data_IF_105516931703
#
_entry.id   IF_105516931703
#
_cell.length_a   1.000
_cell.length_b   1.000
_cell.length_c   1.000
_cell.angle_alpha   90.00
_cell.angle_beta   90.00
_cell.angle_gamma   90.00
#
_symmetry.space_group_name_H-M   'P 1'
#
loop_
_entity.id
_entity.type
_entity.pdbx_description
1 polymer ?
#
# COMPACT_ATOMS: atom_id res chain seq x y z
N UNK A 1 21.38 23.66 -9.59
CA UNK A 1 19.52 24.01 -9.56
C UNK A 1 18.98 23.45 -10.49
N UNK A 2 17.89 23.09 -9.79
CA UNK A 2 16.26 22.06 -9.85
C UNK A 2 15.11 23.22 -9.85
N UNK A 3 14.52 23.55 -10.64
CA UNK A 3 13.19 24.53 -10.61
C UNK A 3 12.18 23.28 -10.55
N UNK A 4 11.94 23.28 -9.66
CA UNK A 4 10.47 22.11 -9.36
C UNK A 4 9.46 23.03 -10.25
N UNK A 5 8.31 22.42 -11.09
CA UNK A 5 6.91 23.35 -11.45
C UNK A 5 6.85 24.29 -10.63
N UNK A 6 6.43 25.69 -10.76
CA UNK A 6 5.11 26.33 -10.35
C UNK A 6 4.30 25.85 -9.56
N UNK A 7 4.14 25.90 -8.29
CA UNK A 7 3.28 25.96 -7.40
C UNK A 7 1.33 26.58 -8.18
N UNK A 8 0.60 25.60 -8.97
CA UNK A 8 -0.32 26.10 -8.60
C UNK A 8 -1.22 24.80 -7.57
N UNK A 9 -1.49 25.18 -6.14
CA UNK A 9 -2.30 24.81 -5.28
C UNK A 9 -3.80 24.62 -5.98
N UNK A 10 -3.50 23.28 -6.52
CA UNK A 10 -4.69 22.25 -6.62
C UNK A 10 -5.29 22.19 -5.47
N UNK A 11 -6.15 23.11 -5.34
CA UNK A 11 -7.02 21.95 -3.83
C UNK A 11 -7.44 20.86 -3.66
N UNK A 12 -6.68 20.41 -2.78
CA UNK A 12 -7.11 19.08 -2.50
C UNK A 12 -9.07 18.78 -2.06
N UNK A 13 -9.75 18.08 -3.33
CA UNK A 13 -10.96 18.00 -3.14
C UNK A 13 -11.47 17.19 -1.65
N UNK A 14 -12.52 17.75 -1.34
CA UNK A 14 -12.86 17.51 -0.05
C UNK A 14 -13.33 15.90 -0.17
N UNK A 15 -12.92 15.36 0.88
CA UNK A 15 -12.68 13.71 1.22
C UNK A 15 -13.62 13.64 2.30
N UNK A 16 -15.03 14.65 2.83
CA UNK A 16 -15.71 14.82 3.89
C UNK A 16 -16.63 13.86 3.94
N UNK A 17 -17.77 13.04 2.57
CA UNK A 17 -18.00 12.11 2.43
C UNK A 17 -17.80 10.83 2.29
N UNK A 18 -16.64 10.46 2.16
CA UNK A 18 -16.14 9.59 2.67
C UNK A 18 -15.77 8.87 3.78
N UNK A 19 -16.71 9.48 4.88
CA UNK A 19 -17.24 9.60 5.49
C UNK A 19 -19.00 8.18 5.86
N UNK A 20 -18.78 7.26 6.78
CA UNK A 20 -20.41 6.16 6.55
C UNK A 20 -21.42 7.11 7.38
N UNK A 21 -22.50 6.76 6.85
CA UNK A 21 -23.63 7.23 7.07
C UNK A 21 -23.85 7.07 8.50
N UNK A 22 -23.36 6.25 9.49
CA UNK A 22 -23.74 5.73 10.59
C UNK A 22 -22.64 6.08 11.14
N UNK A 23 -21.45 6.96 11.20
CA UNK A 23 -20.49 7.93 11.64
C UNK A 23 -21.56 9.60 12.24
N UNK A 24 -22.10 10.17 10.78
CA UNK A 24 -22.56 11.24 11.22
C UNK A 24 -24.30 11.11 11.71
N UNK A 25 -25.02 9.69 12.25
CA UNK A 25 -25.50 9.55 12.87
C UNK A 25 -25.47 9.62 14.51
N UNK A 26 -24.09 9.19 14.35
CA UNK A 26 -23.21 8.88 15.60
C UNK A 26 -22.83 10.32 15.71
N UNK A 27 -22.55 11.03 15.23
CA UNK A 27 -22.51 12.40 15.57
C UNK A 27 -23.48 13.22 15.78
N UNK A 28 -24.37 12.95 15.28
CA UNK A 28 -25.70 13.74 15.51
C UNK A 28 -26.40 13.79 17.23
N UNK A 29 -26.03 12.62 17.14
CA UNK A 29 -26.69 11.95 18.77
C UNK A 29 -25.54 12.00 19.35
N UNK A 30 -24.70 11.90 19.93
CA UNK A 30 -23.22 12.63 20.51
C UNK A 30 -23.45 13.96 20.58
N UNK A 31 -23.68 14.67 19.74
CA UNK A 31 -23.72 16.45 19.78
C UNK A 31 -24.93 16.94 20.73
N UNK A 32 -26.45 16.08 20.34
CA UNK A 32 -27.68 16.27 21.50
C UNK A 32 -27.23 15.79 22.69
N UNK A 33 -26.59 14.40 22.80
CA UNK A 33 -26.31 14.08 24.13
C UNK A 33 -25.25 14.47 25.09
N UNK A 34 -24.82 15.48 24.56
CA UNK A 34 -23.69 16.46 25.07
C UNK A 34 -22.51 15.76 25.36
N UNK A 35 -21.68 14.76 24.56
CA UNK A 35 -21.10 13.51 24.54
C UNK A 35 -20.07 13.84 23.40
N UNK A 36 -20.24 14.70 22.22
CA UNK A 36 -19.71 15.08 21.51
C UNK A 36 -17.82 15.62 21.20
N UNK A 37 -17.97 16.74 22.62
CA UNK A 37 -16.51 17.17 22.62
C UNK A 37 -15.42 16.11 23.70
N UNK A 38 -16.34 15.00 24.08
CA UNK A 38 -15.35 14.31 25.40
C UNK A 38 -13.52 13.98 24.15
N UNK A 39 -13.06 14.25 25.15
CA UNK A 39 -11.39 13.61 24.47
C UNK A 39 -11.65 11.55 24.48
N UNK A 40 -11.49 11.70 23.22
CA UNK A 40 -11.07 10.57 23.12
C UNK A 40 -10.21 10.05 22.37
N UNK A 41 -10.01 8.51 22.11
CA UNK A 41 -8.46 7.98 21.46
C UNK A 41 -9.15 6.63 20.62
N UNK A 42 -9.17 7.22 19.58
CA UNK A 42 -9.10 5.70 18.65
C UNK A 42 -7.87 5.26 18.15
N UNK A 43 -8.34 3.84 17.88
CA UNK A 43 -6.90 3.27 16.84
C UNK A 43 -7.34 2.15 16.15
N UNK A 44 -6.37 2.30 15.00
CA UNK A 44 -6.39 1.06 13.98
C UNK A 44 -5.78 0.12 14.50
N UNK A 45 -6.02 -1.25 14.28
CA UNK A 45 -4.65 -2.52 14.83
C UNK A 45 -5.96 -3.51 13.78
N UNK A 46 -5.19 -5.06 13.43
CA UNK A 46 -5.48 -6.14 12.90
C UNK A 46 -5.90 -6.94 14.03
N UNK A 47 -6.41 -8.30 13.89
CA UNK A 47 -6.88 -9.28 14.58
C UNK A 47 -5.95 -10.55 14.17
N UNK A 48 -5.74 -10.32 13.16
CA UNK A 48 -5.22 -11.51 12.96
C UNK A 48 -4.87 -10.98 11.33
N UNK A 49 -3.57 -11.31 10.54
CA UNK A 49 -2.81 -11.43 9.20
C UNK A 49 -3.99 -12.02 8.03
N UNK A 50 -3.71 -11.74 7.15
CA UNK A 50 -4.74 -12.53 6.04
C UNK A 50 -3.52 -13.90 5.78
N UNK A 51 -4.44 -14.93 5.97
CA UNK A 51 -3.94 -16.07 5.54
C UNK A 51 -2.56 -16.23 4.50
N UNK A 52 -1.84 -17.03 5.33
CA UNK A 52 -0.16 -16.97 4.50
C UNK A 52 0.58 -15.74 4.61
N UNK A 53 0.17 -14.84 5.37
CA UNK A 53 0.51 -13.94 5.85
C UNK A 53 1.66 -13.94 7.12
N UNK A 54 3.11 -13.92 6.73
CA UNK A 54 3.93 -13.95 7.87
C UNK A 54 4.10 -12.54 9.28
N UNK A 55 4.08 -11.43 8.31
CA UNK A 55 3.92 -10.21 8.55
C UNK A 55 2.86 -9.16 7.58
N UNK A 56 2.73 -8.04 8.47
CA UNK A 56 1.55 -6.92 7.66
C UNK A 56 2.46 -6.05 7.35
N UNK A 57 2.31 -5.03 6.27
CA UNK A 57 3.95 -4.43 5.35
C UNK A 57 2.44 -2.70 5.60
N UNK A 58 2.76 -1.44 6.84
CA UNK A 58 1.76 -0.24 6.51
C UNK A 58 1.86 0.43 5.70
N UNK A 59 1.13 0.73 4.70
CA UNK A 59 1.37 1.48 3.36
C UNK A 59 -0.48 2.27 3.50
N UNK A 60 -0.37 3.46 2.46
CA UNK A 60 -1.52 4.94 2.53
C UNK A 60 -1.15 5.57 4.05
N UNK A 61 -0.05 5.73 4.73
CA UNK A 61 0.09 6.47 5.55
C UNK A 61 -0.20 7.69 4.70
N UNK A 62 0.72 8.11 3.89
CA UNK A 62 0.56 9.26 3.41
C UNK A 62 -0.54 9.80 2.66
N UNK A 63 -1.51 9.04 2.08
CA UNK A 63 -3.04 9.03 1.29
C UNK A 63 -3.64 9.28 2.67
N UNK A 64 -3.81 8.47 3.84
CA UNK A 64 -4.39 9.17 4.72
C UNK A 64 -4.18 10.40 5.26
N UNK A 65 -2.94 10.56 5.47
CA UNK A 65 -2.73 12.67 5.69
C UNK A 65 -3.51 13.20 4.81
N UNK A 66 -3.10 12.98 3.47
CA UNK A 66 -3.90 13.81 2.72
C UNK A 66 -5.40 13.85 2.80
N UNK A 67 -5.88 13.08 2.94
CA UNK A 67 -7.61 12.60 3.07
C UNK A 67 -7.83 13.53 4.38
N UNK A 68 -7.04 13.32 5.35
CA UNK A 68 -7.63 14.48 6.78
C UNK A 68 -7.12 15.95 6.25
N UNK A 69 -6.65 16.30 5.64
CA UNK A 69 -5.77 17.55 5.29
C UNK A 69 -7.41 18.18 4.26
N UNK A 70 -7.95 17.30 3.40
CA UNK A 70 -8.81 17.41 2.85
C UNK A 70 -10.21 17.22 3.44
N UNK A 71 -10.09 16.92 4.48
CA UNK A 71 -11.81 16.59 5.50
C UNK A 71 -12.47 17.29 5.91
N UNK A 72 -13.33 18.50 4.98
CA UNK A 72 -13.81 19.42 5.37
C UNK A 72 -15.35 19.33 4.18
N UNK A 73 -16.20 19.47 5.17
CA UNK A 73 -17.21 19.86 4.34
C UNK A 73 -17.82 21.13 3.53
N UNK A 74 -18.12 21.14 2.00
CA UNK A 74 -18.38 21.81 1.41
C UNK A 74 -19.80 22.81 1.36
N UNK A 75 -19.94 23.33 0.95
CA UNK A 75 -21.46 23.67 0.32
C UNK A 75 -22.55 22.99 -0.09
N UNK A 76 -22.49 22.49 -0.78
CA UNK A 76 -23.28 20.97 -2.41
C UNK A 76 -23.12 20.48 -1.24
N UNK A 77 -22.21 19.90 -0.30
CA UNK A 77 -22.35 18.79 0.51
C UNK A 77 -23.05 18.88 1.57
N UNK A 78 -23.11 19.68 2.34
CA UNK A 78 -23.84 20.13 3.81
C UNK A 78 -25.27 20.44 2.95
N UNK A 79 -25.82 21.05 2.01
CA UNK A 79 -27.25 20.70 1.27
C UNK A 79 -27.28 19.48 0.88
N UNK A 80 -26.58 18.61 0.46
CA UNK A 80 -26.90 16.93 0.36
C UNK A 80 -27.15 16.97 1.22
N UNK A 81 -26.75 16.75 2.68
CA UNK A 81 -27.16 16.56 3.41
C UNK A 81 -27.87 16.41 4.58
N UNK A 82 -28.40 18.46 4.04
CA UNK A 82 -29.95 19.00 4.67
C UNK A 82 -30.92 17.82 3.35
N UNK A 83 -30.97 18.27 2.30
CA UNK A 83 -31.94 17.96 1.68
C UNK A 83 -32.34 16.14 1.80
N UNK A 84 -30.89 15.74 2.16
CA UNK A 84 -31.75 14.01 2.30
C UNK A 84 -32.00 13.66 3.85
N UNK A 85 -31.77 15.12 4.39
CA UNK A 85 -32.23 14.48 6.33
C UNK A 85 -31.27 13.51 7.01
N UNK A 86 -30.42 13.21 6.85
CA UNK A 86 -29.34 13.02 7.25
C UNK A 86 -28.80 13.37 8.87
N UNK A 87 -28.88 14.54 8.67
CA UNK A 87 -28.20 15.31 9.99
C UNK A 87 -29.24 15.97 10.02
N UNK A 88 -29.83 16.92 11.03
CA UNK A 88 -30.10 17.89 11.93
C UNK A 88 -29.74 19.45 11.57
N UNK A 89 -30.18 20.31 11.72
CA UNK A 89 -29.46 21.93 11.23
C UNK A 89 -28.20 22.03 12.44
N UNK A 90 -28.65 21.80 13.66
CA UNK A 90 -27.30 21.75 14.65
C UNK A 90 -26.14 21.19 14.12
N UNK A 91 -26.25 19.52 13.58
CA UNK A 91 -25.05 19.13 13.22
C UNK A 91 -25.19 19.47 12.01
N UNK A 92 -25.57 20.55 10.73
CA UNK A 92 -25.11 20.82 9.62
C UNK A 92 -24.00 22.00 10.02
N UNK A 93 -24.43 23.20 11.30
CA UNK A 93 -23.87 24.11 11.64
C UNK A 93 -22.38 23.78 12.29
N UNK A 94 -22.78 22.39 12.70
CA UNK A 94 -21.34 21.82 13.69
C UNK A 94 -20.11 21.26 11.98
N UNK A 95 -20.53 20.51 10.90
CA UNK A 95 -19.92 20.04 10.10
C UNK A 95 -19.61 21.35 9.36
N UNK A 96 -20.03 22.36 9.09
CA UNK A 96 -19.76 23.00 8.20
C UNK A 96 -18.72 23.93 8.79
N UNK A 97 -18.09 24.05 10.14
CA UNK A 97 -17.27 24.71 10.45
C UNK A 97 -15.76 23.70 11.25
N UNK A 98 -16.44 22.27 10.62
CA UNK A 98 -15.50 21.08 11.32
C UNK A 98 -13.98 21.03 10.32
N UNK A 99 -13.13 20.95 10.96
CA UNK A 99 -12.18 20.59 10.70
C UNK A 99 -11.71 19.73 11.88
N UNK A 100 -10.35 18.45 11.29
CA UNK A 100 -9.51 17.91 12.24
C UNK A 100 -8.02 18.89 13.22
N UNK A 101 -8.46 19.20 14.22
CA UNK A 101 -7.67 19.32 15.28
C UNK A 101 -7.10 18.61 16.23
N UNK A 102 -6.98 17.31 16.29
CA UNK A 102 -6.38 16.44 16.98
C UNK A 102 -5.05 16.21 16.44
N UNK A 103 -4.72 14.95 17.31
CA UNK A 103 -3.07 14.45 16.94
C UNK A 103 -2.90 12.92 16.43
N UNK A 104 -2.44 12.69 15.40
CA UNK A 104 -2.46 11.68 14.91
C UNK A 104 -0.93 10.42 14.91
N UNK A 105 -0.58 9.45 15.67
CA UNK A 105 0.81 9.04 15.66
C UNK A 105 0.34 7.94 15.08
N UNK A 106 1.44 7.04 14.41
CA UNK A 106 1.55 5.80 14.16
C UNK A 106 2.31 5.10 13.65
N UNK A 107 2.64 3.77 12.87
CA UNK A 107 3.62 3.37 12.73
C UNK A 107 4.18 3.70 11.27
N UNK A 108 4.93 4.27 10.86
CA UNK A 108 5.96 5.25 10.34
C UNK A 108 5.00 4.19 8.47
N UNK A 109 5.10 4.78 7.78
CA UNK A 109 4.99 3.97 5.99
C UNK A 109 6.17 3.25 5.96
N UNK A 110 5.83 2.17 5.44
CA UNK A 110 6.90 0.53 4.79
C UNK A 110 7.09 0.03 6.70
N UNK A 111 6.63 0.67 7.46
CA UNK A 111 6.93 -0.27 8.80
C UNK A 111 6.45 -1.97 8.56
N UNK A 112 6.58 -2.97 9.21
CA UNK A 112 6.21 -4.11 9.37
C UNK A 112 5.08 -4.19 10.53
N UNK A 113 4.08 -4.86 10.76
CA UNK A 113 3.49 -4.94 11.74
C UNK A 113 2.79 -6.29 12.02
N UNK A 114 1.89 -7.00 13.07
CA UNK A 114 1.71 -8.18 13.37
C UNK A 114 0.15 -8.03 13.71
N UNK A 115 -0.27 -9.14 14.36
CA UNK A 115 -1.84 -8.99 14.58
C UNK A 115 -1.88 -8.23 16.70
N UNK A 116 -2.55 -6.92 16.59
CA UNK A 116 -2.59 -6.55 18.10
C UNK A 116 -2.03 -5.27 18.00
N UNK A 117 -1.09 -4.53 16.95
CA UNK A 117 0.20 -3.67 16.21
C UNK A 117 -0.64 -2.41 16.76
N UNK A 118 -0.44 -2.03 17.36
CA UNK A 118 -1.50 -0.41 17.19
C UNK A 118 -1.01 0.77 16.23
N UNK A 119 -0.93 0.26 15.14
CA UNK A 119 -1.05 0.69 13.95
C UNK A 119 -0.94 2.66 13.51
N UNK A 120 -2.37 2.85 13.89
CA UNK A 120 -2.25 4.30 14.03
C UNK A 120 -3.47 4.49 15.40
N UNK A 121 -2.91 6.06 16.16
CA UNK A 121 -4.19 6.16 17.03
C UNK A 121 -4.37 7.77 16.20
N UNK A 122 -5.70 8.30 16.73
CA UNK A 122 -6.01 9.45 16.44
C UNK A 122 -6.36 9.67 17.88
N UNK A 123 -6.09 11.06 18.36
CA UNK A 123 -6.41 11.59 19.73
C UNK A 123 -7.43 13.16 19.12
N UNK A 124 -8.25 12.91 20.00
CA UNK A 124 -8.92 14.18 19.48
C UNK A 124 -10.20 14.36 20.29
N UNK A 125 -11.33 15.60 20.24
CA UNK A 125 -12.97 14.92 20.45
C UNK A 125 -12.99 13.89 19.87
N UNK A 126 -14.23 13.50 20.52
CA UNK A 126 -15.00 12.30 19.91
C UNK A 126 -15.95 12.16 18.85
N UNK A 127 -16.39 13.97 17.96
CA UNK A 127 -16.82 14.41 17.25
C UNK A 127 -15.95 14.27 15.71
N UNK A 128 -14.59 14.56 16.29
CA UNK A 128 -13.44 14.90 15.03
C UNK A 128 -13.19 13.53 14.67
N UNK A 129 -13.00 12.67 15.94
CA UNK A 129 -12.20 11.23 15.22
C UNK A 129 -13.14 10.20 14.69
N UNK A 130 -14.20 10.14 14.99
CA UNK A 130 -15.92 9.87 14.53
C UNK A 130 -15.54 9.74 13.58
N UNK A 131 -15.99 10.52 12.09
CA UNK A 131 -15.83 11.05 11.16
C UNK A 131 -14.98 10.21 10.31
N UNK A 132 -13.56 9.78 10.61
CA UNK A 132 -12.41 9.47 10.36
C UNK A 132 -12.06 8.35 10.41
N UNK A 133 -13.24 7.26 10.89
CA UNK A 133 -13.32 5.76 10.55
C UNK A 133 -13.32 5.33 8.79
N UNK A 134 -13.77 5.68 8.25
CA UNK A 134 -14.26 5.17 6.95
C UNK A 134 -13.05 5.17 6.02
N UNK A 135 -12.73 6.90 6.02
CA UNK A 135 -11.71 6.75 5.49
C UNK A 135 -10.63 6.22 5.63
N UNK A 136 -9.92 6.44 6.44
CA UNK A 136 -8.73 5.78 7.68
C UNK A 136 -8.62 4.01 6.91
N UNK A 137 -9.82 3.95 7.63
CA UNK A 137 -10.09 2.23 6.98
C UNK A 137 -9.72 2.16 5.64
N UNK A 138 -10.39 2.51 5.34
CA UNK A 138 -10.37 2.20 3.37
C UNK A 138 -8.98 2.30 2.86
N UNK A 139 -8.37 3.30 3.23
CA UNK A 139 -7.18 3.37 2.88
C UNK A 139 -5.92 2.77 3.16
N UNK A 140 -5.78 2.49 4.49
CA UNK A 140 -5.19 1.78 5.39
C UNK A 140 -5.05 0.01 4.78
N UNK A 141 -6.57 -0.69 4.95
CA UNK A 141 -6.95 -1.67 4.28
C UNK A 141 -6.50 -2.32 3.03
N UNK A 142 -6.62 -0.88 1.92
CA UNK A 142 -6.48 -1.75 0.61
C UNK A 142 -5.25 -1.65 0.62
N UNK A 143 -4.05 -0.31 0.80
CA UNK A 143 -2.82 -0.43 0.39
C UNK A 143 -1.82 -1.16 1.00
N UNK A 144 -2.56 -1.38 2.55
CA UNK A 144 -1.37 -2.39 2.77
C UNK A 144 -1.67 -3.87 2.75
N UNK A 145 -3.19 -4.16 1.68
CA UNK A 145 -2.75 -5.73 1.46
C UNK A 145 -1.95 -5.75 0.41
N UNK A 146 -1.79 -4.46 -0.47
CA UNK A 146 -1.74 -4.59 -1.78
C UNK A 146 0.12 -4.54 -1.59
N UNK A 147 0.81 -3.78 -0.45
CA UNK A 147 2.16 -3.89 0.02
C UNK A 147 2.55 -4.79 0.43
N UNK A 148 1.59 -5.48 1.16
CA UNK A 148 2.13 -7.09 1.97
C UNK A 148 2.18 -8.19 0.92
N UNK A 149 1.44 -7.61 -0.29
CA UNK A 149 1.22 -8.91 -1.05
C UNK A 149 2.31 -8.66 -2.56
N UNK A 150 3.11 -7.52 -2.62
CA UNK A 150 4.10 -7.16 -2.91
C UNK A 150 5.70 -7.07 -2.68
N UNK A 151 5.42 -7.44 -1.20
CA UNK A 151 6.78 -7.68 -0.43
C UNK A 151 7.00 -8.74 -0.41
N UNK A 152 5.92 -9.67 -0.97
CA UNK A 152 6.19 -11.23 -0.83
C UNK A 152 6.49 -11.70 -2.26
N UNK A 153 5.95 -10.88 -3.44
CA UNK A 153 6.58 -11.04 -4.26
C UNK A 153 8.09 -10.95 -4.62
N UNK A 154 8.43 -9.53 -3.96
CA UNK A 154 9.57 -9.20 -4.01
C UNK A 154 10.86 -10.48 -3.47
N UNK A 155 10.60 -10.46 -2.34
CA UNK A 155 11.10 -11.58 -1.80
C UNK A 155 11.20 -13.00 -2.83
N UNK A 156 10.10 -13.35 -3.49
CA UNK A 156 10.17 -14.64 -4.36
C UNK A 156 10.68 -13.77 -5.66
N UNK A 157 11.29 -12.85 -6.24
CA UNK A 157 12.00 -12.25 -7.00
C UNK A 157 13.53 -12.35 -6.58
N UNK A 158 13.93 -12.70 -5.58
CA UNK A 158 14.76 -12.56 -5.12
C UNK A 158 15.86 -11.39 -5.65
N UNK A 159 15.59 -10.57 -5.85
CA UNK A 159 16.06 -9.17 -6.26
C UNK A 159 16.28 -9.27 -7.92
N UNK A 160 15.39 -10.10 -9.00
CA UNK A 160 15.06 -9.28 -10.08
C UNK A 160 14.12 -8.26 -10.03
N UNK A 161 14.46 -7.38 -10.99
CA UNK A 161 13.29 -6.48 -10.77
C UNK A 161 11.76 -6.49 -11.37
N UNK A 162 10.62 -5.65 -10.44
CA UNK A 162 9.61 -6.43 -10.59
C UNK A 162 8.57 -5.02 -11.00
N UNK A 163 7.80 -5.06 -11.97
CA UNK A 163 6.97 -4.13 -13.08
C UNK A 163 5.32 -3.99 -12.30
N UNK A 164 4.88 -3.21 -11.70
CA UNK A 164 3.19 -3.40 -11.68
C UNK A 164 3.08 -2.98 -12.96
N UNK A 165 1.48 -3.74 -13.29
CA UNK A 165 1.31 -3.66 -14.97
C UNK A 165 -0.27 -4.00 -14.50
N UNK A 166 -1.06 -3.68 -13.18
CA UNK A 166 -2.24 -3.39 -12.65
C UNK A 166 -3.45 -2.60 -13.20
N UNK A 167 -2.67 -1.88 -13.82
CA UNK A 167 -3.84 -0.32 -13.94
C UNK A 167 -5.20 -0.94 -14.65
N UNK A 168 -5.09 -1.70 -15.47
CA UNK A 168 -5.99 -2.27 -16.43
C UNK A 168 -6.68 -3.48 -15.83
N UNK A 169 -6.92 -3.47 -14.49
CA UNK A 169 -7.22 -4.40 -13.51
C UNK A 169 -8.01 -4.49 -12.22
N UNK A 170 -7.96 -2.86 -12.19
CA UNK A 170 -8.76 -2.73 -11.18
C UNK A 170 -9.15 -1.03 -10.93
N UNK A 171 -10.22 -0.61 -10.51
CA UNK A 171 -10.95 0.43 -10.60
C UNK A 171 -9.88 1.90 -10.65
N UNK A 172 -9.85 2.69 -11.41
CA UNK A 172 -8.66 3.57 -12.21
C UNK A 172 -8.04 4.48 -10.80
N UNK A 173 -8.71 4.68 -10.56
CA UNK A 173 -8.18 5.11 -8.89
C UNK A 173 -7.56 4.50 -8.15
N UNK A 174 -8.20 3.09 -7.91
CA UNK A 174 -7.48 2.47 -7.07
C UNK A 174 -6.05 2.01 -7.37
N UNK A 175 -5.94 2.08 -9.25
CA UNK A 175 -4.96 1.01 -9.80
C UNK A 175 -3.63 2.49 -9.24
N UNK A 176 -3.51 3.81 -9.17
CA UNK A 176 -3.01 4.58 -8.82
C UNK A 176 -2.39 4.19 -7.69
N UNK A 177 -3.32 4.15 -6.35
CA UNK A 177 -2.94 3.68 -4.94
C UNK A 177 -2.54 2.33 -4.85
N UNK A 178 -2.48 1.16 -5.71
CA UNK A 178 -2.31 0.16 -5.79
C UNK A 178 -0.41 0.35 -6.61
N UNK A 179 -0.35 1.10 -7.68
CA UNK A 179 1.14 1.28 -7.49
C UNK A 179 1.99 1.59 -6.85
N UNK A 180 1.51 3.27 -6.11
CA UNK A 180 1.92 3.34 -4.96
C UNK A 180 2.31 2.61 -3.65
N UNK A 181 1.36 1.82 -3.23
CA UNK A 181 1.39 0.47 -2.17
C UNK A 181 2.85 -0.29 -2.77
N UNK A 182 2.36 -0.69 -4.13
CA UNK A 182 3.23 -1.93 -4.73
C UNK A 182 5.07 -1.13 -4.92
N UNK A 183 4.99 -0.14 -5.03
CA UNK A 183 6.04 0.46 -4.80
C UNK A 183 6.85 0.17 -3.26
N UNK A 184 6.41 0.60 -2.64
CA UNK A 184 6.81 0.77 -1.07
C UNK A 184 6.62 -0.85 -0.73
N UNK A 185 6.04 -1.59 -1.05
CA UNK A 185 6.47 -3.12 -0.94
C UNK A 185 7.40 -3.87 -1.95
N UNK A 186 7.94 -3.19 -2.61
CA UNK A 186 9.70 -3.20 -3.27
C UNK A 186 9.17 -3.72 -5.06
N UNK A 187 8.09 -3.38 -5.58
CA UNK A 187 8.15 -2.76 -7.21
C UNK A 187 9.51 -2.02 -7.04
N UNK A 188 9.54 -1.92 -8.62
CA UNK A 188 11.01 -1.00 -9.01
C UNK A 188 10.12 0.04 -9.92
N UNK A 189 9.49 -0.38 -11.00
CA UNK A 189 8.49 0.55 -11.85
C UNK A 189 6.35 0.31 -11.62
N UNK A 190 6.22 1.16 -12.87
CA UNK A 190 4.54 1.01 -12.61
C UNK A 190 4.58 1.51 -14.15
N UNK A 191 3.24 0.64 -15.02
CA UNK A 191 3.23 1.06 -16.41
C UNK A 191 2.12 1.89 -16.06
N UNK A 192 1.79 2.57 -14.54
CA UNK A 192 0.73 3.67 -14.48
C UNK A 192 1.01 5.32 -14.37
N UNK A 193 0.85 5.94 -15.47
CA UNK A 193 1.90 7.02 -15.89
C UNK A 193 1.18 7.92 -14.90
N UNK A 194 -0.49 8.20 -14.37
CA UNK A 194 -1.14 8.93 -12.91
C UNK A 194 -0.28 8.66 -11.66
N UNK A 195 0.74 7.67 -11.41
CA UNK A 195 1.39 6.90 -9.83
C UNK A 195 2.53 7.70 -10.49
N UNK A 196 3.14 7.67 -11.96
CA UNK A 196 4.64 8.05 -12.10
C UNK A 196 4.21 9.78 -11.59
N UNK A 197 3.18 10.23 -12.05
CA UNK A 197 3.07 11.54 -11.89
C UNK A 197 3.04 12.35 -10.70
N UNK A 198 2.03 11.40 -9.87
CA UNK A 198 1.83 11.88 -8.68
C UNK A 198 2.55 11.74 -7.11
N UNK A 199 3.22 10.18 -7.35
CA UNK A 199 4.17 10.19 -6.37
C UNK A 199 5.67 9.62 -6.57
N UNK A 200 6.10 10.45 -8.15
CA UNK A 200 7.55 10.64 -8.25
C UNK A 200 7.53 9.09 -9.09
N UNK A 201 7.08 7.55 -9.10
CA UNK A 201 7.05 6.43 -9.32
C UNK A 201 7.96 6.63 -10.27
N UNK A 202 9.61 5.63 -11.28
CA UNK A 202 9.52 5.08 -12.56
C UNK A 202 8.64 4.74 -13.03
N UNK A 203 8.14 5.44 -13.96
CA UNK A 203 7.31 4.21 -15.35
C UNK A 203 8.09 3.47 -16.06
N UNK A 204 7.74 2.83 -16.86
CA UNK A 204 8.14 1.97 -17.88
C UNK A 204 6.80 1.38 -18.78
N UNK A 205 7.04 1.32 -20.28
CA UNK A 205 5.97 0.59 -20.94
C UNK A 205 7.20 0.18 -22.27
N UNK A 206 6.27 -1.29 -22.69
CA UNK A 206 6.72 -1.38 -24.01
C UNK A 206 5.68 -1.38 -24.87
N UNK A 207 5.17 -2.63 -25.94
CA UNK A 207 4.13 -2.46 -26.54
C UNK A 207 2.87 -3.78 -25.89
N UNK A 208 2.02 -3.99 -26.59
CA UNK A 208 0.78 -5.02 -26.41
C UNK A 208 0.90 -5.25 -27.96
N UNK A 209 0.28 -6.71 -28.07
CA UNK A 209 -0.31 -7.18 -29.03
C UNK A 209 -0.76 -6.75 -29.91
N UNK A 210 -1.52 -5.68 -29.76
CA UNK A 210 -2.30 -4.63 -30.96
C UNK A 210 -1.32 -3.99 -31.37
N UNK A 211 -0.21 -3.50 -31.56
CA UNK A 211 0.49 -3.06 -31.54
C UNK A 211 1.42 -3.77 -33.15
N UNK A 212 1.38 -5.23 -32.70
CA UNK A 212 2.01 -5.97 -33.75
C UNK A 212 0.46 -6.19 -34.47
N UNK A 213 -0.20 -6.76 -34.26
CA UNK A 213 -1.55 -6.54 -34.64
C UNK A 213 -2.11 -5.84 -36.10
N UNK A 214 -1.38 -4.34 -35.80
CA UNK A 214 -1.69 -3.21 -36.48
C UNK A 214 -0.96 -3.28 -37.82
N UNK A 215 0.22 -4.22 -37.77
CA UNK A 215 1.19 -4.21 -38.96
C UNK A 215 0.81 -5.53 -39.73
N UNK A 216 1.64 -5.39 -41.28
CA UNK A 216 1.09 -6.50 -42.13
C UNK A 216 1.63 -7.74 -41.73
N UNK A 217 3.34 -7.39 -40.97
CA UNK A 217 3.65 -8.27 -40.40
C UNK A 217 4.32 -8.38 -39.14
N UNK A 218 4.38 -8.67 -38.64
CA UNK A 218 5.66 -8.81 -37.27
C UNK A 218 6.95 -8.50 -37.10
N UNK A 219 7.28 -8.67 -38.31
CA UNK A 219 8.48 -7.85 -38.92
C UNK A 219 8.81 -6.25 -38.85
N UNK A 220 7.82 -5.94 -39.34
CA UNK A 220 7.52 -4.65 -39.73
C UNK A 220 7.01 -3.73 -38.66
N UNK A 221 6.21 -4.50 -37.13
CA UNK A 221 6.06 -3.93 -35.98
C UNK A 221 7.22 -3.52 -35.56
N UNK A 222 8.20 -5.14 -35.41
CA UNK A 222 9.48 -4.57 -34.62
C UNK A 222 10.27 -3.58 -34.60
N UNK A 223 10.35 -3.97 -36.52
CA UNK A 223 11.45 -2.18 -37.10
C UNK A 223 10.90 -0.94 -36.99
N UNK A 224 9.41 -0.48 -36.73
CA UNK A 224 8.94 0.43 -36.70
C UNK A 224 9.11 0.76 -34.69
N UNK A 225 9.24 -0.29 -34.00
CA UNK A 225 9.67 -0.27 -32.62
C UNK A 225 10.86 -0.09 -32.50
N UNK A 226 11.49 -0.56 -33.42
CA UNK A 226 13.15 -0.24 -33.04
C UNK A 226 13.67 0.96 -33.38
N UNK A 227 13.51 1.49 -34.67
CA UNK A 227 13.40 2.83 -35.29
C UNK A 227 13.11 4.25 -34.61
N UNK A 228 11.68 3.76 -33.64
CA UNK A 228 11.32 5.01 -33.12
C UNK A 228 11.70 4.83 -31.05
N UNK A 229 12.37 3.28 -30.67
CA UNK A 229 12.56 3.60 -29.38
C UNK A 229 13.90 3.00 -29.03
N UNK A 230 14.08 2.40 -30.27
CA UNK A 230 16.16 2.07 -30.15
C UNK A 230 16.29 0.88 -30.11
N UNK A 231 17.35 0.34 -30.03
CA UNK A 231 17.60 -1.14 -29.85
C UNK A 231 17.54 -1.90 -28.71
N UNK A 232 17.61 -0.51 -27.65
CA UNK A 232 17.84 -1.05 -25.83
C UNK A 232 15.90 -1.29 -25.99
N UNK A 233 15.28 -1.02 -26.59
CA UNK A 233 13.86 -1.15 -26.51
C UNK A 233 13.89 -2.51 -26.03
N UNK A 234 12.06 -3.21 -25.51
CA UNK A 234 11.86 -4.72 -25.03
C UNK A 234 10.69 -5.06 -26.51
N UNK A 235 10.71 -6.15 -27.08
CA UNK A 235 10.00 -6.65 -28.18
C UNK A 235 9.10 -7.66 -27.57
N UNK A 236 7.67 -7.75 -27.89
CA UNK A 236 7.15 -8.70 -27.66
C UNK A 236 6.88 -10.18 -28.50
N UNK A 237 7.17 -10.76 -27.71
CA UNK A 237 7.91 -11.88 -29.10
C UNK A 237 6.43 -13.34 -29.20
N UNK A 238 5.32 -13.19 -28.29
CA UNK A 238 4.45 -14.19 -28.62
C UNK A 238 3.26 -13.97 -28.94
N UNK A 239 2.97 -12.85 -29.47
CA UNK A 239 1.86 -12.76 -30.76
C UNK A 239 1.70 -13.77 -31.14
N UNK A 240 2.77 -14.56 -32.28
CA UNK A 240 2.30 -15.62 -33.43
C UNK A 240 3.38 -16.58 -32.93
N UNK A 241 4.40 -17.08 -33.52
CA UNK A 241 5.65 -18.14 -33.41
C UNK A 241 7.00 -17.48 -33.00
N UNK A 242 7.09 -17.76 -31.21
CA UNK A 242 8.01 -17.05 -30.36
C UNK A 242 9.61 -17.36 -30.97
N UNK A 243 9.92 -18.89 -31.17
CA UNK A 243 10.85 -19.18 -32.50
C UNK A 243 11.15 -17.78 -33.40
N UNK A 244 9.93 -17.67 -34.14
CA UNK A 244 10.20 -16.65 -35.39
C UNK A 244 10.36 -15.86 -34.92
N UNK A 245 9.44 -14.89 -34.18
CA UNK A 245 9.67 -13.67 -33.57
C UNK A 245 10.92 -12.84 -32.78
N UNK A 246 11.58 -14.18 -32.29
CA UNK A 246 13.22 -13.73 -31.29
C UNK A 246 13.90 -13.73 -32.40
N UNK A 247 14.18 -14.52 -32.96
CA UNK A 247 14.93 -14.52 -34.59
C UNK A 247 14.63 -13.22 -35.21
N UNK A 248 13.42 -12.53 -35.68
CA UNK A 248 13.34 -11.59 -35.66
C UNK A 248 13.23 -10.18 -35.41
N UNK A 249 13.34 -10.42 -33.80
CA UNK A 249 13.85 -9.28 -33.14
C UNK A 249 15.34 -9.26 -32.77
N UNK A 250 15.89 -10.55 -33.02
CA UNK A 250 17.61 -10.24 -33.33
C UNK A 250 18.18 -9.96 -34.59
N UNK A 251 17.35 -10.07 -35.55
CA UNK A 251 18.21 -9.88 -36.86
C UNK A 251 17.92 -8.25 -37.12
N UNK A 252 16.48 -7.79 -36.39
CA UNK A 252 16.60 -6.20 -36.54
C UNK A 252 16.86 -5.61 -35.61
N UNK A 253 17.01 -5.42 -34.49
CA UNK A 253 17.56 -4.97 -33.54
C UNK A 253 19.36 -4.90 -33.42
N UNK A 254 19.67 -6.53 -34.14
CA UNK A 254 21.23 -6.84 -33.39
C UNK A 254 20.99 -7.45 -32.46
N UNK A 255 22.49 -8.08 -31.83
CA UNK A 255 23.01 -8.34 -30.43
C UNK A 255 22.78 -7.37 -29.32
N UNK A 256 22.39 -6.07 -29.46
CA UNK A 256 22.06 -5.18 -28.46
C UNK A 256 20.20 -4.88 -28.16
N UNK A 257 19.89 -6.23 -28.72
CA UNK A 257 18.38 -5.90 -28.11
C UNK A 257 17.93 -5.89 -26.81
N UNK A 258 17.84 -4.94 -26.23
CA UNK A 258 17.39 -4.51 -25.06
C UNK A 258 16.41 -5.94 -23.94
N UNK A 259 15.28 -5.92 -24.56
CA UNK A 259 14.76 -7.16 -23.62
C UNK A 259 13.97 -8.01 -24.51
N UNK A 260 13.39 -9.15 -24.32
CA UNK A 260 11.94 -9.75 -25.07
C UNK A 260 11.02 -10.11 -24.19
N UNK A 261 9.66 -10.01 -24.06
CA UNK A 261 8.93 -10.08 -23.35
C UNK A 261 8.06 -10.90 -23.93
N UNK A 262 7.93 -12.20 -22.59
CA UNK A 262 7.30 -12.91 -23.01
C UNK A 262 5.74 -13.22 -22.11
N UNK A 263 4.41 -13.41 -22.75
CA UNK A 263 3.02 -13.03 -21.43
C UNK A 263 2.57 -14.27 -22.09
N UNK A 264 2.27 -15.44 -22.27
CA UNK A 264 1.98 -16.92 -22.36
C UNK A 264 2.72 -17.59 -22.91
N UNK A 265 1.81 -19.20 -22.78
CA UNK A 265 2.78 -20.59 -22.09
C UNK A 265 3.38 -21.17 -21.26
N UNK A 266 3.91 -22.08 -20.93
CA UNK A 266 4.85 -22.42 -20.09
C UNK A 266 6.18 -21.56 -19.98
N UNK A 267 5.74 -20.89 -19.30
CA UNK A 267 6.90 -19.69 -19.01
C UNK A 267 8.28 -20.44 -18.72
N UNK A 268 8.27 -21.21 -17.98
CA UNK A 268 9.59 -21.97 -17.99
C UNK A 268 10.45 -22.50 -18.40
N UNK A 269 9.43 -23.00 -19.54
CA UNK A 269 9.72 -24.20 -20.94
C UNK A 269 10.43 -22.89 -21.89
N UNK A 270 9.59 -22.02 -21.88
CA UNK A 270 9.33 -20.76 -22.92
C UNK A 270 10.91 -20.04 -22.48
N UNK A 271 10.78 -19.70 -21.80
CA UNK A 271 12.19 -19.03 -21.14
C UNK A 271 13.31 -19.43 -21.11
N UNK A 272 13.50 -20.92 -20.82
CA UNK A 272 14.89 -21.68 -20.94
C UNK A 272 14.82 -21.85 -22.61
N UNK A 273 14.13 -21.87 -23.61
CA UNK A 273 14.04 -21.93 -25.01
C UNK A 273 14.52 -20.77 -25.80
N UNK A 274 13.70 -19.96 -25.20
CA UNK A 274 14.11 -18.50 -25.75
C UNK A 274 15.81 -17.99 -25.44
N UNK A 275 16.45 -18.52 -24.17
CA UNK A 275 17.63 -17.91 -23.53
C UNK A 275 18.44 -18.67 -24.48
N UNK A 276 18.48 -20.07 -24.69
CA UNK A 276 19.24 -20.55 -26.03
C UNK A 276 19.56 -19.97 -27.55
N UNK A 277 18.38 -19.93 -27.60
CA UNK A 277 17.95 -19.00 -29.16
C UNK A 277 18.65 -17.57 -29.11
N UNK A 278 18.74 -16.98 -28.29
CA UNK A 278 19.24 -15.88 -28.17
C UNK A 278 20.82 -15.84 -28.00
N UNK A 279 21.06 -16.71 -27.15
CA UNK A 279 22.69 -17.06 -26.99
C UNK A 279 22.98 -18.16 -28.55
N UNK A 280 22.70 -18.91 -29.40
CA UNK A 280 22.77 -19.09 -30.35
C UNK A 280 23.14 -18.12 -31.80
N UNK A 281 21.99 -16.82 -31.14
CA UNK A 281 21.83 -15.67 -32.49
C UNK A 281 22.80 -14.36 -31.59
N UNK A 282 23.68 -14.59 -30.77
CA UNK A 282 24.58 -14.38 -30.37
C UNK A 282 23.92 -12.66 -29.35
N UNK A 283 22.77 -12.67 -28.93
CA UNK A 283 22.13 -11.70 -28.25
C UNK A 283 21.97 -11.89 -26.64
N UNK A 284 23.47 -12.66 -26.15
CA UNK A 284 23.85 -12.96 -24.50
C UNK A 284 23.35 -11.95 -23.47
N UNK A 285 23.24 -10.79 -24.08
CA UNK A 285 23.47 -9.68 -23.32
C UNK A 285 21.16 -9.48 -22.95
N UNK A 286 20.89 -9.99 -24.03
CA UNK A 286 19.04 -9.61 -24.23
C UNK A 286 18.37 -9.99 -22.95
N UNK A 287 17.92 -9.21 -21.99
CA UNK A 287 17.27 -9.60 -21.38
C UNK A 287 15.59 -10.14 -21.11
N UNK A 288 14.91 -11.37 -20.71
CA UNK A 288 14.03 -11.97 -20.62
C UNK A 288 13.23 -11.42 -19.65
N UNK A 289 11.88 -10.43 -20.12
CA UNK A 289 10.77 -10.08 -19.28
C UNK A 289 9.57 -11.18 -19.07
N UNK A 290 9.06 -11.88 -18.29
CA UNK A 290 8.06 -12.79 -18.45
C UNK A 290 6.75 -11.85 -17.57
N UNK A 291 5.80 -11.89 -18.12
CA UNK A 291 4.44 -11.19 -17.28
C UNK A 291 3.50 -12.40 -17.91
N UNK A 292 2.41 -12.42 -17.61
CA UNK A 292 1.20 -13.15 -17.47
C UNK A 292 0.41 -12.91 -15.66
N UNK A 293 -0.61 -14.06 -15.33
CA UNK A 293 -1.29 -14.21 -13.96
C UNK A 293 -0.32 -14.25 -13.09
N UNK A 294 1.18 -13.25 -12.98
CA UNK A 294 1.98 -14.24 -11.99
C UNK A 294 1.45 -13.41 -10.56
N UNK A 295 2.05 -14.80 -9.59
CA UNK A 295 1.70 -14.29 -8.24
C UNK A 295 3.51 -14.53 -7.32
N UNK A 296 3.06 -14.27 -6.15
CA UNK A 296 4.30 -14.45 -5.16
C UNK A 296 4.95 -16.54 -5.46
N UNK A 297 3.91 -17.29 -5.57
CA UNK A 297 4.41 -18.45 -5.71
C UNK A 297 4.78 -18.58 -8.13
N UNK A 298 3.91 -18.19 -8.47
CA UNK A 298 4.62 -18.47 -10.09
C UNK A 298 6.16 -17.92 -9.81
N UNK A 299 6.13 -16.71 -9.60
CA UNK A 299 7.45 -15.92 -9.80
C UNK A 299 8.26 -16.78 -8.44
N UNK A 300 8.23 -17.34 -7.60
CA UNK A 300 9.03 -18.84 -7.02
C UNK A 300 9.39 -19.73 -7.57
N UNK A 301 8.40 -20.74 -8.45
CA UNK A 301 8.44 -20.96 -9.57
C UNK A 301 9.68 -21.09 -10.38
N UNK A 302 9.32 -19.78 -10.80
CA UNK A 302 10.41 -19.62 -11.90
C UNK A 302 11.87 -18.81 -11.77
N UNK A 303 12.06 -19.11 -10.20
CA UNK A 303 13.43 -18.90 -9.86
C UNK A 303 14.41 -19.33 -10.47
N UNK A 304 14.37 -20.69 -10.81
CA UNK A 304 15.34 -21.52 -11.92
C UNK A 304 15.70 -21.33 -13.32
N UNK A 305 14.47 -20.42 -13.50
CA UNK A 305 14.15 -19.99 -15.20
C UNK A 305 15.25 -18.73 -15.58
N UNK A 306 15.60 -18.94 -16.97
CA UNK A 306 16.35 -17.52 -17.15
C UNK A 306 15.72 -16.21 -17.06
N UNK A 307 14.74 -15.78 -16.20
CA UNK A 307 13.81 -14.44 -16.44
C UNK A 307 14.98 -13.60 -15.64
N UNK A 308 14.72 -12.39 -16.36
CA UNK A 308 15.39 -10.81 -15.53
C UNK A 308 14.85 -10.18 -15.03
N UNK A 309 13.32 -10.21 -15.10
CA UNK A 309 11.96 -9.38 -14.38
C UNK A 309 10.97 -10.01 -14.89
N UNK A 310 9.86 -9.45 -13.86
CA UNK A 310 8.64 -9.78 -14.26
C UNK A 310 7.46 -8.51 -14.12
N UNK A 311 6.80 -8.65 -14.49
CA UNK A 311 5.54 -7.80 -14.74
C UNK A 311 4.29 -8.60 -14.22
N UNK A 312 3.79 -8.14 -13.03
CA UNK A 312 2.71 -8.28 -12.22
C UNK A 312 1.20 -7.72 -12.08
N UNK A 313 -0.01 -8.48 -12.70
CA UNK A 313 -1.17 -7.30 -12.95
C UNK A 313 -1.94 -7.32 -11.89
N UNK A 314 -2.89 -8.62 -11.94
CA UNK A 314 -4.08 -8.75 -11.16
C UNK A 314 -3.99 -9.15 -9.99
N UNK A 315 -3.00 -10.28 -9.86
CA UNK A 315 -2.92 -10.58 -8.48
C UNK A 315 -2.03 -10.12 -7.44
N UNK A 316 -1.12 -8.67 -7.96
CA UNK A 316 -0.72 -7.61 -7.55
C UNK A 316 -1.94 -6.64 -6.38
N UNK A 317 -2.57 -6.06 -7.41
CA UNK A 317 -3.58 -5.08 -7.30
C UNK A 317 -4.77 -5.45 -6.59
N UNK A 318 -5.02 -7.26 -6.50
CA UNK A 318 -6.30 -7.93 -5.73
C UNK A 318 -5.46 -8.15 -4.30
N UNK A 319 -3.92 -7.53 -4.35
CA UNK A 319 -3.54 -8.60 -2.70
C UNK A 319 -3.55 -9.79 -2.90
N UNK A 320 -3.12 -10.46 -3.90
CA UNK A 320 -3.10 -11.97 -3.97
C UNK A 320 -4.02 -12.75 -3.62
N UNK A 321 -5.41 -12.38 -3.39
CA UNK A 321 -6.58 -13.10 -3.01
C UNK A 321 -7.00 -12.05 -1.90
N UNK A 322 -6.14 -11.17 -1.29
CA UNK A 322 -6.74 -10.95 0.12
C UNK A 322 -6.59 -9.40 -0.17
N UNK A 323 -7.82 -8.44 -0.59
CA UNK A 323 -8.42 -7.41 -1.16
C UNK A 323 -8.31 -6.25 0.18
N UNK A 324 -7.62 -6.80 1.10
CA UNK A 324 -8.08 -6.08 3.01
C UNK A 324 -7.14 -6.62 4.20
N UNK A 325 -6.98 -5.64 4.85
CA UNK A 325 -5.84 -6.48 6.00
C UNK A 325 -7.01 -6.85 7.28
N UNK A 326 -8.04 -6.64 6.72
CA UNK A 326 -9.48 -6.77 8.09
C UNK A 326 -8.60 -5.62 9.43
N UNK A 327 -8.22 -4.67 8.93
CA UNK A 327 -8.07 -4.11 10.23
C UNK A 327 -9.76 -2.95 10.68
N UNK A 328 -9.37 -2.56 11.84
CA UNK A 328 -10.56 -2.04 12.41
C UNK A 328 -10.16 -1.05 13.24
N UNK A 329 -10.72 0.34 13.70
CA UNK A 329 -10.42 1.60 14.11
C UNK A 329 -11.59 1.66 15.11
N UNK A 330 -10.96 1.49 16.25
CA UNK A 330 -11.74 1.23 17.49
C UNK A 330 -12.00 2.53 18.92
N UNK A 331 -12.37 2.88 19.15
CA UNK A 331 -12.25 3.57 20.81
C UNK A 331 -11.90 3.13 21.71
N UNK A 332 -10.58 3.45 22.61
CA UNK A 332 -9.68 2.43 23.33
C UNK A 332 -9.39 3.56 24.37
N UNK A 333 -10.07 4.87 24.37
CA UNK A 333 -10.01 5.72 25.80
C UNK A 333 -10.95 7.08 25.16
N UNK A 334 -11.40 7.48 26.68
CA UNK A 334 -12.02 8.76 26.61
C UNK A 334 -12.20 9.15 28.09
N UNK A 335 -12.64 10.65 27.92
CA UNK A 335 -12.72 11.35 28.97
C UNK A 335 -14.18 11.20 29.51
N UNK A 336 -14.11 11.29 30.97
CA UNK A 336 -15.60 11.51 31.73
C UNK A 336 -16.75 12.40 31.18
N UNK A 337 -15.85 13.50 31.11
CA UNK A 337 -16.30 14.94 30.41
C UNK A 337 -15.72 15.70 29.32
N UNK A 338 -16.17 16.50 29.00
CA UNK A 338 -15.82 17.60 27.67
C UNK A 338 -14.26 18.43 28.11
N UNK A 339 -13.64 18.43 29.47
CA UNK A 339 -12.95 18.83 29.93
C UNK A 339 -11.36 18.21 29.26
N UNK A 340 -10.55 19.01 28.26
CA UNK A 340 -9.85 18.50 27.28
C UNK A 340 -8.39 17.69 28.57
N UNK A 341 -8.43 18.42 30.10
CA UNK A 341 -7.41 17.70 30.71
C UNK A 341 -7.85 16.72 31.57
N UNK A 342 -8.62 16.37 31.09
CA UNK A 342 -9.52 15.29 32.10
C UNK A 342 -8.89 14.48 31.91
N UNK A 343 -8.88 13.04 32.88
CA UNK A 343 -7.83 11.83 32.49
C UNK A 343 -8.57 10.86 31.85
N UNK A 344 -8.14 10.00 30.73
CA UNK A 344 -8.42 9.41 29.68
C UNK A 344 -8.84 7.60 30.51
N UNK A 345 -9.81 6.99 30.06
CA UNK A 345 -10.42 6.30 31.08
C UNK A 345 -10.31 4.76 29.65
N UNK A 346 -9.68 4.26 29.79
CA UNK A 346 -9.46 2.96 29.49
C UNK A 346 -10.88 2.52 28.79
N UNK A 347 -11.79 2.12 27.34
CA UNK A 347 -12.58 1.51 26.61
C UNK A 347 -12.42 0.77 26.16
N UNK A 348 -13.08 -0.88 26.36
CA UNK A 348 -13.27 -2.05 25.51
C UNK A 348 -14.38 -2.12 25.04
N UNK A 349 -14.47 -3.48 24.55
CA UNK A 349 -15.64 -3.96 23.56
C UNK A 349 -15.65 -5.36 24.80
N UNK A 350 -16.42 -5.45 25.02
CA UNK A 350 -16.32 -7.54 25.94
C UNK A 350 -17.27 -7.72 24.83
N UNK A 351 -17.06 -8.40 24.26
CA UNK A 351 -18.39 -9.33 23.42
C UNK A 351 -17.60 -10.86 23.17
N UNK A 352 -18.62 -12.39 23.23
CA UNK A 352 -18.01 -13.47 22.95
C UNK A 352 -17.71 -13.89 21.81
N UNK A 353 -17.18 -14.46 21.12
CA UNK A 353 -16.52 -14.91 19.97
C UNK A 353 -15.20 -14.26 19.65
N UNK A 354 -14.43 -13.83 20.63
CA UNK A 354 -13.11 -13.79 20.31
C UNK A 354 -12.50 -12.20 19.00
N UNK A 355 -13.69 -11.28 19.60
CA UNK A 355 -13.78 -9.99 19.18
C UNK A 355 -13.58 -9.03 19.94
N UNK A 356 -12.56 -9.23 20.72
CA UNK A 356 -11.58 -8.57 21.97
C UNK A 356 -11.58 -7.43 21.52
N UNK A 357 -11.16 -5.99 22.27
CA UNK A 357 -10.34 -5.27 21.71
C UNK A 357 -9.51 -4.73 23.31
N UNK A 358 -8.72 -4.59 23.54
CA UNK A 358 -7.89 -4.11 24.61
C UNK A 358 -7.66 -2.30 25.11
N UNK A 359 -8.42 -2.21 25.97
CA UNK A 359 -8.51 -0.15 26.08
C UNK A 359 -7.27 -0.04 26.58
N UNK A 360 -7.16 1.30 26.58
CA UNK A 360 -6.41 2.55 26.49
C UNK A 360 -4.89 2.87 25.76
N UNK A 361 -4.31 3.70 25.85
CA UNK A 361 -3.60 4.38 24.80
C UNK A 361 -2.48 3.35 25.15
N UNK A 362 -1.84 3.01 23.97
CA UNK A 362 -1.15 1.88 23.54
C UNK A 362 0.19 2.46 22.96
N UNK A 363 1.08 2.04 23.28
CA UNK A 363 2.85 2.19 22.36
C UNK A 363 3.16 0.68 21.74
N UNK A 364 3.89 0.43 21.18
CA UNK A 364 4.40 -0.45 20.48
C UNK A 364 5.66 -0.51 20.44
N UNK A 365 6.17 -1.47 20.85
CA UNK A 365 7.86 -1.94 20.84
C UNK A 365 8.66 -3.14 19.95
N UNK A 366 9.73 -2.52 19.14
CA UNK A 366 10.45 -4.44 18.73
C UNK A 366 11.48 -4.40 19.03
N UNK A 367 12.02 -4.51 20.00
CA UNK A 367 13.43 -4.49 20.75
C UNK A 367 13.96 -6.00 19.95
N UNK A 368 15.40 -6.10 19.70
CA UNK A 368 16.40 -7.29 19.15
C UNK A 368 16.70 -7.88 20.16
N UNK A 369 16.41 -9.19 19.67
CA UNK A 369 16.83 -9.99 20.52
C UNK A 369 18.18 -10.45 21.04
N UNK A 370 18.86 -12.05 21.08
CA UNK A 370 19.81 -11.85 21.59
C UNK A 370 20.57 -12.07 20.08
N UNK A 371 20.16 -12.45 19.10
CA UNK A 371 21.11 -12.89 18.03
C UNK A 371 21.04 -11.12 16.82
N UNK A 372 20.33 -10.28 17.42
CA UNK A 372 20.35 -8.76 16.52
C UNK A 372 19.01 -8.96 15.74
N UNK A 373 18.13 -10.06 15.71
CA UNK A 373 16.99 -10.20 15.41
C UNK A 373 15.59 -10.11 15.97
N UNK A 374 15.01 -9.05 15.97
CA UNK A 374 13.39 -9.45 16.82
C UNK A 374 12.79 -10.61 17.34
N UNK A 375 12.51 -10.95 18.07
CA UNK A 375 11.69 -12.09 18.58
C UNK A 375 10.35 -12.16 18.99
N UNK A 376 9.95 -11.04 19.06
CA UNK A 376 8.51 -10.36 19.70
C UNK A 376 8.21 -8.82 19.19
N UNK A 377 6.87 -8.33 19.18
CA UNK A 377 6.39 -6.96 19.37
C UNK A 377 5.79 -6.88 20.91
N UNK A 378 6.38 -6.07 21.71
CA UNK A 378 5.70 -5.30 22.71
C UNK A 378 4.81 -4.22 22.72
N UNK A 379 3.48 -5.00 23.33
CA UNK A 379 2.67 -3.25 23.53
C UNK A 379 2.17 -3.35 24.77
N UNK A 380 2.45 -2.01 25.14
CA UNK A 380 1.99 -2.05 26.60
C UNK A 380 1.22 -0.62 26.48
N UNK A 381 0.67 0.08 27.98
CA UNK A 381 -0.67 0.68 27.86
C UNK A 381 0.19 1.62 29.18
N UNK A 382 0.01 3.01 28.84
CA UNK A 382 0.27 4.33 30.02
C UNK A 382 1.66 4.28 29.06
N UNK A 383 2.52 5.05 29.66
CA UNK A 383 3.85 5.45 29.47
C UNK A 383 5.07 4.30 29.20
N UNK A 384 5.92 4.43 28.18
CA UNK A 384 6.40 3.58 27.57
C UNK A 384 8.02 3.21 28.86
N UNK A 385 8.14 2.07 29.06
CA UNK A 385 9.86 1.82 29.64
C UNK A 385 10.57 2.32 29.10
N UNK A 386 11.32 3.45 29.65
CA UNK A 386 12.74 4.02 29.50
C UNK A 386 13.67 3.12 28.05
N UNK A 387 13.63 1.67 28.99
CA UNK A 387 14.48 0.57 28.35
C UNK A 387 13.96 0.56 26.98
N UNK A 388 12.83 0.98 26.41
CA UNK A 388 11.97 0.40 25.11
C UNK A 388 11.89 2.19 24.53
N UNK A 389 12.63 3.03 24.91
CA UNK A 389 12.66 4.55 24.32
C UNK A 389 13.00 4.44 22.69
N UNK A 390 14.53 3.71 22.31
CA UNK A 390 14.67 3.30 20.99
C UNK A 390 14.12 2.31 20.34
N UNK A 391 12.95 1.63 20.49
CA UNK A 391 12.52 0.29 20.70
C UNK A 391 11.31 0.87 19.62
N UNK A 392 10.58 2.09 20.40
CA UNK A 392 9.23 2.45 20.11
C UNK A 392 9.06 2.83 18.34
N UNK A 393 7.63 2.07 18.14
CA UNK A 393 7.65 2.06 16.57
C UNK A 393 6.91 3.17 16.04
N UNK A 394 5.97 4.09 16.93
CA UNK A 394 5.25 5.35 16.92
C UNK A 394 5.64 6.28 16.71
N UNK A 395 5.49 7.22 15.54
CA UNK A 395 5.97 8.47 15.23
C UNK A 395 4.69 9.43 15.14
N UNK A 396 5.02 10.57 15.24
CA UNK A 396 4.07 11.53 15.49
C UNK A 396 3.97 12.01 13.80
N UNK A 397 3.05 12.05 13.27
CA UNK A 397 2.19 12.18 11.95
C UNK A 397 1.11 13.42 11.59
N UNK A 398 0.51 13.62 12.90
CA UNK A 398 -0.42 15.22 12.96
C UNK A 398 -0.24 15.44 14.37
N UNK A 399 0.19 17.03 14.54
CA UNK A 399 -0.04 17.40 15.65
C UNK A 399 -0.59 19.04 15.49
N UNK A 400 -1.68 18.94 16.78
CA UNK A 400 -2.61 19.50 16.39
C UNK A 400 -3.83 20.17 15.11
N UNK A 401 -4.34 19.15 14.36
CA UNK A 401 -4.42 19.20 13.24
C UNK A 401 -3.27 19.53 12.03
N UNK A 402 -1.80 19.55 11.97
CA UNK A 402 -0.93 19.93 10.70
C UNK A 402 -0.28 18.92 10.69
N UNK A 403 -0.43 18.68 9.86
CA UNK A 403 0.46 17.21 9.21
C UNK A 403 1.73 17.82 9.54
N UNK A 404 2.55 16.93 10.12
CA UNK A 404 4.36 16.84 10.91
C UNK A 404 5.01 15.54 10.35
N UNK A 405 4.35 14.05 9.87
CA UNK A 405 5.46 13.19 9.46
C UNK A 405 4.92 13.11 7.77
N UNK A 406 4.74 14.03 7.10
CA UNK A 406 4.90 13.58 5.95
C UNK A 406 5.96 13.06 5.23
N UNK A 407 6.05 12.16 4.40
CA UNK A 407 6.97 12.09 3.76
C UNK A 407 7.01 11.03 2.04
N UNK A 408 8.10 11.12 1.61
CA UNK A 408 7.78 10.45 0.24
C UNK A 408 8.17 9.20 -0.02
N UNK A 409 7.23 7.91 -0.62
CA UNK A 409 7.01 6.98 -0.91
C UNK A 409 8.52 6.46 -1.23
N UNK A 410 9.54 6.96 -1.29
CA UNK A 410 10.70 6.14 -1.84
C UNK A 410 11.32 6.25 -0.11
N UNK A 411 11.40 6.82 0.88
CA UNK A 411 11.44 7.00 2.27
C UNK A 411 10.69 5.94 2.83
N UNK A 412 9.56 5.80 2.66
CA UNK A 412 8.37 4.16 3.01
C UNK A 412 9.07 2.80 2.10
N UNK A 413 9.42 3.10 1.36
CA UNK A 413 9.93 1.95 0.47
C UNK A 413 11.61 1.53 0.87
N UNK A 414 12.23 2.59 1.17
CA UNK A 414 13.66 2.05 2.03
C UNK A 414 13.08 1.40 3.73
N UNK A 415 12.37 2.46 4.20
CA UNK A 415 12.12 1.52 5.74
C UNK A 415 11.54 0.10 5.44
N UNK A 416 10.61 -0.16 4.36
CA UNK A 416 9.84 -1.69 3.78
C UNK A 416 11.24 -2.50 3.93
N UNK A 417 12.34 -2.15 2.95
CA UNK A 417 13.49 -2.95 2.99
C UNK A 417 14.46 -2.99 4.09
N UNK A 418 14.56 -2.61 4.81
CA UNK A 418 15.43 -2.36 6.32
C UNK A 418 14.32 -3.14 7.16
N UNK A 419 13.23 -2.89 6.98
CA UNK A 419 12.07 -3.66 8.30
C UNK A 419 12.04 -5.22 8.46
N UNK A 420 11.52 -5.23 6.83
CA UNK A 420 12.01 -6.91 6.57
C UNK A 420 13.41 -7.51 6.86
N UNK A 421 14.58 -6.88 6.30
CA UNK A 421 15.76 -7.15 6.29
C UNK A 421 15.90 -7.63 8.32
N UNK A 422 15.76 -6.96 8.95
CA UNK A 422 15.50 -7.28 10.35
C UNK A 422 14.98 -8.43 10.85
N UNK A 423 13.69 -8.72 10.45
CA UNK A 423 13.26 -10.10 10.35
C UNK A 423 13.29 -11.28 9.97
N UNK A 424 13.34 -12.36 11.04
CA UNK A 424 14.09 -13.69 10.96
C UNK A 424 13.66 -14.28 9.61
N UNK A 425 14.80 -15.16 9.20
CA UNK A 425 15.24 -15.62 7.66
C UNK A 425 13.11 -16.29 7.42
N UNK A 426 12.74 -16.98 8.49
CA UNK A 426 11.25 -17.18 8.25
C UNK A 426 10.19 -15.91 8.07
N UNK A 427 9.87 -14.99 8.05
CA UNK A 427 9.46 -14.23 7.39
C UNK A 427 9.24 -14.33 5.63
N UNK A 428 10.56 -14.72 5.22
CA UNK A 428 10.83 -15.00 3.93
C UNK A 428 9.58 -15.91 3.02
N UNK A 429 9.59 -16.88 3.88
CA UNK A 429 8.61 -18.24 3.87
C UNK A 429 7.47 -17.74 2.95
N UNK A 430 6.60 -18.80 1.51
CA UNK A 430 5.77 -18.61 0.74
C UNK A 430 4.56 -19.20 1.32
N UNK A 431 5.08 -20.37 2.53
CA UNK A 431 4.06 -21.06 2.96
C UNK A 431 3.42 -20.87 3.99
N UNK A 432 2.14 -21.51 4.23
CA UNK A 432 0.97 -20.78 5.10
C UNK A 432 1.78 -21.15 6.67
N UNK A 433 1.60 -20.42 7.83
CA UNK A 433 1.94 -20.67 8.73
C UNK A 433 1.75 -18.96 9.44
N UNK A 434 2.04 -19.48 10.73
CA UNK A 434 1.50 -18.24 11.93
C UNK A 434 2.32 -16.36 11.64
N UNK A 435 2.32 -15.85 12.34
CA UNK A 435 2.74 -14.74 12.31
C UNK A 435 4.45 -14.79 12.81
N UNK A 436 5.45 -14.16 12.01
CA UNK A 436 6.79 -14.61 12.36
C UNK A 436 6.89 -13.93 13.87
N UNK A 437 6.93 -13.46 14.20
CA UNK A 437 6.74 -12.76 15.36
C UNK A 437 4.91 -12.87 16.26
N UNK A 438 5.40 -13.00 17.48
CA UNK A 438 4.33 -12.62 18.63
C UNK A 438 3.72 -11.53 19.27
N UNK A 439 2.84 -10.93 19.26
CA UNK A 439 2.42 -9.54 19.85
C UNK A 439 2.19 -10.48 21.31
N UNK A 440 3.45 -9.41 22.44
CA UNK A 440 3.42 -9.91 23.84
C UNK A 440 2.58 -8.44 24.32
N UNK A 441 1.58 -8.43 25.63
CA UNK A 441 0.61 -7.28 25.69
C UNK A 441 1.67 -6.82 27.28
N UNK A 442 2.40 -5.71 27.63
CA UNK A 442 2.08 -5.65 29.08
C UNK A 442 1.39 -4.05 29.66
#
# INVERSE_FOLDING_TARGET
MNHGPSGLSVAVPSTALFTDHYELTMLRAALRGGTAHRPSVFEVFTRRLPEGRRYGVVAGTGRVLDAIAGFRFEEDQLDFLRRTGVVDEPTLEWLAGYRFTGDVHGYPEGEVYFPGSPILRVTGTFAECVLLETVVLSVLNHDSAVAAAASRMAVAARGRPLIEMGARRTHELAAVAASRAAFIGGFDTTSNLAAGYRHGIPTVGTSAHAFTLLHDTERDAFRVQVDALGRGTTLLVDTYDVTEAVRAAVEIAGPELGAVRIDSGDLLLVAHRVRRQLDELGARDTRIVVTSDLDEYAIASLAAAPVDAYGVGTQLVTGSGHPTCSMVYKLVARAAGDDPGAPLVPVAKKSAGGKLSIGGVKWGARPDGPDGEPTTEIVGTGPAPEELADDLLQVELVRGGEIVGAEPPSAARERHRLARERLPLSAGQLSRGEPVLLTEYR
#
